data_IF_737094844093
#
_entry.id   IF_737094844093
#
_cell.length_a   1.000
_cell.length_b   1.000
_cell.length_c   1.000
_cell.angle_alpha   90.00
_cell.angle_beta   90.00
_cell.angle_gamma   90.00
#
_symmetry.space_group_name_H-M   'P 1'
#
loop_
_entity.id
_entity.type
_entity.pdbx_description
1 polymer ?
#
# COMPACT_ATOMS: atom_id res chain seq x y z
N UNK A 1 -29.26 -12.30 -25.90
CA UNK A 1 -28.42 -11.07 -26.46
C UNK A 1 -28.67 -9.64 -25.29
N UNK A 2 -29.34 -9.20 -25.31
CA UNK A 2 -29.26 -8.10 -24.66
C UNK A 2 -29.34 -8.13 -22.90
N UNK A 3 -29.34 -9.09 -22.14
CA UNK A 3 -29.15 -9.98 -20.96
C UNK A 3 -27.61 -10.23 -20.99
N UNK A 4 -27.31 -10.88 -21.67
CA UNK A 4 -25.78 -11.01 -22.05
C UNK A 4 -24.96 -9.39 -22.11
N UNK A 5 -25.86 -9.03 -23.13
CA UNK A 5 -24.55 -7.63 -23.00
C UNK A 5 -24.62 -6.78 -21.55
N UNK A 6 -25.91 -6.96 -21.10
CA UNK A 6 -25.95 -6.32 -19.46
C UNK A 6 -24.83 -7.00 -18.53
N UNK A 7 -24.37 -8.40 -18.64
CA UNK A 7 -23.73 -8.93 -17.64
C UNK A 7 -22.08 -8.44 -18.05
N UNK A 8 -21.86 -9.08 -19.36
CA UNK A 8 -20.54 -7.87 -19.81
C UNK A 8 -20.51 -6.79 -19.83
N UNK A 9 -21.35 -5.83 -19.41
CA UNK A 9 -21.21 -4.70 -19.47
C UNK A 9 -20.96 -4.05 -17.47
N UNK A 10 -21.68 -5.19 -17.15
CA UNK A 10 -21.57 -5.00 -15.56
C UNK A 10 -19.87 -5.72 -15.48
N UNK A 11 -19.37 -6.81 -16.19
CA UNK A 11 -17.55 -7.59 -15.34
C UNK A 11 -17.04 -6.63 -16.17
N UNK A 12 -17.25 -5.65 -16.91
CA UNK A 12 -16.40 -4.59 -17.33
C UNK A 12 -16.35 -3.30 -16.12
N UNK A 13 -17.57 -2.93 -15.86
CA UNK A 13 -17.15 -2.41 -14.21
C UNK A 13 -16.39 -2.31 -13.51
N UNK A 14 -16.05 -3.84 -13.23
CA UNK A 14 -15.38 -4.27 -12.56
C UNK A 14 -13.84 -3.82 -12.45
N UNK A 15 -13.35 -2.39 -11.57
CA UNK A 15 -12.22 -2.34 -11.85
C UNK A 15 -10.38 -2.88 -12.08
N UNK A 16 -10.27 -3.02 -12.96
CA UNK A 16 -8.68 -3.66 -13.61
C UNK A 16 -8.09 -2.85 -12.45
N UNK A 17 -7.69 -3.98 -11.45
CA UNK A 17 -6.20 -3.20 -10.38
C UNK A 17 -5.53 -3.94 -11.02
N UNK A 18 -4.55 -3.33 -11.29
CA UNK A 18 -3.21 -3.92 -12.32
C UNK A 18 -2.01 -3.34 -11.23
N UNK A 19 -0.80 -3.99 -10.94
CA UNK A 19 0.26 -3.66 -10.73
C UNK A 19 0.96 -2.81 -11.51
N UNK A 20 1.86 -1.52 -11.23
CA UNK A 20 2.47 -0.70 -11.86
C UNK A 20 4.08 -0.58 -11.70
N UNK A 21 4.90 -1.35 -12.32
CA UNK A 21 6.04 -0.95 -12.15
C UNK A 21 6.69 0.54 -11.84
N UNK A 22 5.77 1.08 -12.59
CA UNK A 22 6.85 2.92 -12.19
C UNK A 22 5.87 3.57 -10.91
N UNK A 23 5.61 3.25 -9.86
CA UNK A 23 5.17 3.19 -8.77
C UNK A 23 3.29 3.17 -8.89
N UNK A 24 2.43 3.72 -7.73
CA UNK A 24 1.58 3.62 -7.60
C UNK A 24 0.58 4.44 -6.53
N UNK A 25 -0.59 5.32 -7.38
CA UNK A 25 -0.71 6.19 -6.38
C UNK A 25 -1.70 5.80 -5.27
N UNK A 26 -2.93 6.72 -5.14
CA UNK A 26 -3.79 6.09 -3.81
C UNK A 26 -4.57 5.02 -4.12
N UNK A 27 -4.45 3.76 -5.32
CA UNK A 27 -5.22 2.83 -5.00
C UNK A 27 -4.54 2.03 -4.25
N UNK A 28 -3.15 1.78 -3.60
CA UNK A 28 -1.95 1.13 -2.56
C UNK A 28 -2.58 2.16 -1.18
N UNK A 29 -3.31 2.94 -0.61
CA UNK A 29 -3.27 3.33 0.34
C UNK A 29 -3.80 2.75 1.46
N UNK A 30 -4.55 1.46 0.99
CA UNK A 30 -5.23 0.00 1.60
C UNK A 30 -3.93 -0.73 1.77
N UNK A 31 -2.99 -0.83 0.74
CA UNK A 31 -2.26 -2.10 0.87
C UNK A 31 -1.89 -2.42 -0.95
N UNK A 32 -1.09 -3.21 -1.14
CA UNK A 32 -0.87 -4.08 -2.64
C UNK A 32 -1.79 -4.52 -2.75
N UNK A 33 -2.89 -4.83 -2.76
CA UNK A 33 -3.86 -5.96 -3.12
C UNK A 33 -3.92 -6.04 -4.40
N UNK A 34 -3.34 -5.60 -5.53
CA UNK A 34 -3.11 -6.34 -6.77
C UNK A 34 -1.89 -7.36 -6.64
N UNK A 35 -1.77 -7.66 -5.81
CA UNK A 35 -0.99 -8.51 -5.51
C UNK A 35 -1.41 -10.01 -4.74
N UNK A 36 -2.85 -9.37 -4.35
CA UNK A 36 -3.58 -10.80 -3.01
C UNK A 36 -3.76 -10.27 -1.87
N UNK A 37 -3.60 -10.54 -0.87
CA UNK A 37 -3.92 -10.55 0.33
C UNK A 37 -2.57 -10.29 1.20
N UNK A 38 -2.31 -9.85 2.06
CA UNK A 38 -0.95 -9.43 3.12
C UNK A 38 -0.75 -10.30 3.27
N UNK A 39 0.68 -10.93 3.60
CA UNK A 39 1.65 -12.27 4.03
C UNK A 39 1.97 -11.90 5.36
N UNK A 40 2.40 -12.30 6.17
CA UNK A 40 3.35 -11.97 7.62
C UNK A 40 5.13 -13.01 7.20
N UNK A 41 5.13 -13.17 6.56
CA UNK A 41 6.94 -13.68 5.50
C UNK A 41 7.15 -12.60 4.85
N UNK A 42 6.38 -11.10 4.86
CA UNK A 42 7.35 -10.24 3.89
C UNK A 42 7.58 -9.05 5.25
N UNK A 43 7.81 -9.11 5.67
CA UNK A 43 8.24 -8.05 6.70
C UNK A 43 8.85 -6.64 6.32
N UNK A 44 8.19 -4.83 6.55
CA UNK A 44 7.96 -4.15 6.15
C UNK A 44 8.67 -3.47 7.20
N UNK A 45 9.91 -2.82 7.16
CA UNK A 45 10.51 -2.06 8.17
C UNK A 45 11.02 -1.04 7.78
N UNK A 46 10.69 0.40 8.23
CA UNK A 46 11.42 1.85 8.43
C UNK A 46 12.23 1.98 9.66
N UNK A 47 13.45 2.14 9.44
CA UNK A 47 14.45 2.27 10.60
C UNK A 47 15.09 3.48 10.69
N UNK A 48 15.77 4.22 11.23
CA UNK A 48 16.24 5.52 12.00
C UNK A 48 15.17 6.45 12.09
N UNK A 49 14.52 6.38 12.30
CA UNK A 49 13.18 7.25 13.19
C UNK A 49 13.50 7.29 14.73
N UNK A 50 13.41 8.54 15.45
CA UNK A 50 13.71 8.55 16.53
C UNK A 50 12.67 8.18 17.13
N UNK A 51 12.29 7.84 18.33
CA UNK A 51 11.09 8.03 19.47
C UNK A 51 10.96 9.16 19.94
N UNK A 52 11.18 10.21 19.13
CA UNK A 52 10.61 11.57 19.26
C UNK A 52 11.38 12.29 18.47
N UNK A 53 10.77 13.47 17.70
CA UNK A 53 11.10 14.37 16.65
C UNK A 53 11.51 15.31 17.80
N UNK A 54 12.77 16.44 16.98
CA UNK A 54 13.09 17.83 17.20
C UNK A 54 11.92 18.43 16.11
N UNK A 55 11.75 19.59 16.00
CA UNK A 55 11.44 20.79 15.14
C UNK A 55 12.62 20.77 13.80
N UNK A 56 11.81 20.43 12.94
CA UNK A 56 12.55 20.70 11.79
C UNK A 56 13.65 19.72 11.49
N UNK A 57 14.09 19.09 12.46
CA UNK A 57 15.23 18.09 12.28
C UNK A 57 14.62 17.07 10.81
N UNK A 58 16.33 16.81 10.75
CA UNK A 58 16.29 15.87 9.43
C UNK A 58 16.88 14.26 9.77
N UNK A 59 16.90 13.37 9.69
CA UNK A 59 16.47 12.08 10.11
C UNK A 59 16.93 11.29 8.88
N UNK A 60 17.85 10.36 8.82
CA UNK A 60 18.44 9.47 7.75
C UNK A 60 17.27 7.75 8.19
N UNK A 61 16.15 7.65 7.37
CA UNK A 61 15.92 6.34 7.38
C UNK A 61 16.11 5.76 6.26
N UNK A 62 15.83 4.74 6.41
CA UNK A 62 15.74 2.66 5.72
C UNK A 62 14.96 2.07 5.59
N UNK A 63 14.20 2.05 4.57
CA UNK A 63 13.10 1.23 4.04
C UNK A 63 13.54 0.14 3.73
N UNK A 64 13.25 -1.51 4.21
CA UNK A 64 13.31 -2.41 4.08
C UNK A 64 12.06 -3.34 3.65
N UNK A 65 12.26 -3.94 2.69
CA UNK A 65 11.40 -5.70 2.74
C UNK A 65 11.81 -6.82 2.94
N UNK A 66 11.40 -7.22 3.59
CA UNK A 66 12.56 -8.77 3.87
C UNK A 66 11.31 -9.92 3.84
N UNK A 67 11.77 -10.73 2.69
CA UNK A 67 10.67 -11.77 2.16
C UNK A 67 10.91 -12.67 1.55
N UNK A 68 10.58 -14.25 1.44
CA UNK A 68 11.16 -15.51 0.95
C UNK A 68 10.71 -15.14 -0.44
N UNK A 69 9.89 -14.39 -0.71
CA UNK A 69 9.71 -14.55 -3.21
C UNK A 69 11.01 -14.19 -3.19
N UNK A 70 10.86 -14.84 -4.56
CA UNK A 70 12.27 -14.80 -5.10
C UNK A 70 12.40 -13.56 -5.81
N UNK A 71 13.86 -13.44 -5.81
CA UNK A 71 14.49 -12.23 -6.43
C UNK A 71 14.93 -11.87 -7.65
N UNK A 72 14.57 -11.33 -8.84
CA UNK A 72 14.85 -10.89 -9.94
C UNK A 72 15.09 -9.44 -10.25
N UNK A 73 14.99 -9.21 -11.68
CA UNK A 73 15.37 -7.43 -11.98
C UNK A 73 14.51 -6.62 -11.74
N UNK A 74 13.42 -6.69 -11.22
CA UNK A 74 12.00 -6.56 -10.56
C UNK A 74 11.48 -7.09 -9.25
N UNK A 75 12.14 -6.48 -8.13
CA UNK A 75 11.63 -6.90 -6.53
C UNK A 75 11.37 -6.36 -5.67
N UNK A 76 10.45 -5.28 -6.00
CA UNK A 76 9.57 -4.18 -5.22
C UNK A 76 9.42 -3.45 -5.36
N UNK A 77 8.60 -2.83 -4.78
CA UNK A 77 8.19 -1.21 -4.48
C UNK A 77 7.62 -1.15 -2.84
N UNK A 78 6.71 0.25 -3.39
CA UNK A 78 6.60 0.61 -2.01
C UNK A 78 5.46 1.91 -2.05
N UNK A 79 4.28 2.11 -1.10
CA UNK A 79 3.53 2.89 -0.50
C UNK A 79 3.82 3.50 0.68
N UNK A 80 4.01 5.26 0.68
CA UNK A 80 3.83 5.21 2.07
C UNK A 80 3.58 6.55 2.43
N UNK A 81 2.19 6.67 3.44
CA UNK A 81 1.66 7.81 3.57
C UNK A 81 2.24 8.48 4.93
N UNK A 82 2.29 10.08 4.86
CA UNK A 82 2.77 10.69 6.13
C UNK A 82 1.55 11.50 7.01
N UNK A 83 1.28 11.70 8.13
CA UNK A 83 0.74 13.41 8.38
C UNK A 83 1.66 14.40 7.75
N UNK A 84 3.07 14.01 8.60
CA UNK A 84 3.82 15.50 9.34
C UNK A 84 4.68 15.10 8.82
N UNK A 85 6.41 16.40 8.41
CA UNK A 85 6.98 16.79 7.84
C UNK A 85 7.05 15.83 6.22
N UNK A 86 8.53 15.52 5.55
CA UNK A 86 8.38 15.37 4.25
C UNK A 86 9.88 14.64 4.27
N UNK A 87 9.58 13.21 3.50
CA UNK A 87 10.53 12.49 3.06
C UNK A 87 11.66 12.57 1.49
N UNK A 88 12.43 12.59 1.65
CA UNK A 88 13.09 12.74 0.51
C UNK A 88 14.37 11.51 0.40
N UNK A 89 13.65 10.77 -0.88
CA UNK A 89 15.02 9.43 -1.22
C UNK A 89 14.91 9.64 -2.61
N UNK A 90 16.48 9.09 -2.95
CA UNK A 90 16.77 9.18 -4.30
C UNK A 90 15.95 8.07 -5.49
N UNK A 91 15.29 9.32 -6.66
CA UNK A 91 14.67 8.47 -7.52
C UNK A 91 13.30 8.22 -7.03
N UNK A 92 12.81 8.68 -5.51
CA UNK A 92 11.50 8.51 -4.87
C UNK A 92 10.87 9.43 -5.54
N UNK A 93 9.28 8.97 -5.80
CA UNK A 93 7.88 10.14 -6.38
C UNK A 93 7.36 9.96 -4.83
N UNK A 94 6.05 11.06 -5.37
CA UNK A 94 5.00 11.36 -5.15
C UNK A 94 3.43 11.06 -6.15
N UNK A 95 2.95 10.47 -5.83
CA UNK A 95 1.69 10.83 -6.35
C UNK A 95 0.19 10.97 -5.33
N UNK A 96 -0.59 11.58 -5.29
CA UNK A 96 -1.60 11.15 -5.09
C UNK A 96 -1.78 11.63 -3.21
N UNK A 97 -0.39 12.10 -2.62
CA UNK A 97 -0.20 12.14 -1.71
C UNK A 97 0.50 11.39 -0.60
N UNK A 98 1.27 10.43 -1.62
CA UNK A 98 2.28 9.69 -0.64
C UNK A 98 3.08 9.21 -2.00
N UNK A 99 4.31 8.70 -1.25
CA UNK A 99 5.45 8.69 -1.97
C UNK A 99 5.34 7.09 -2.07
N UNK A 100 6.05 6.76 -3.47
CA UNK A 100 6.44 5.94 -3.75
C UNK A 100 7.25 5.52 -5.03
N UNK A 101 7.81 4.22 -5.33
CA UNK A 101 9.38 3.87 -6.06
C UNK A 101 8.73 4.15 -7.30
N UNK A 102 10.13 4.38 -8.26
CA UNK A 102 10.20 4.37 -9.88
C UNK A 102 10.04 2.98 -10.25
N UNK A 103 9.96 3.06 -11.84
CA UNK A 103 10.76 2.11 -12.45
C UNK A 103 12.60 2.09 -12.09
N UNK A 104 13.22 3.14 -12.06
CA UNK A 104 14.68 2.93 -11.56
C UNK A 104 15.09 2.41 -10.54
N UNK A 105 14.12 2.45 -9.30
CA UNK A 105 14.21 1.79 -7.90
C UNK A 105 13.41 0.21 -7.61
N UNK A 106 12.78 0.17 -8.71
CA UNK A 106 12.17 -1.13 -8.39
C UNK A 106 13.17 -2.55 -8.47
N UNK A 107 14.36 -2.52 -8.64
CA UNK A 107 15.33 -3.96 -8.86
C UNK A 107 15.84 -3.71 -6.95
N UNK A 108 15.43 -3.49 -6.14
CA UNK A 108 15.76 -3.90 -4.54
C UNK A 108 14.77 -3.86 -4.19
N UNK A 109 14.65 -4.24 -2.61
CA UNK A 109 14.29 -3.92 -1.56
C UNK A 109 14.00 -3.65 -0.01
N UNK A 110 15.47 -2.47 -0.80
CA UNK A 110 16.03 -1.49 0.57
C UNK A 110 16.25 -0.36 -0.43
N UNK A 111 15.68 1.00 0.58
CA UNK A 111 15.61 2.14 -0.05
C UNK A 111 15.93 3.07 1.45
N UNK A 112 16.83 4.14 1.09
CA UNK A 112 17.43 5.33 1.85
C UNK A 112 16.78 6.90 1.38
N UNK A 113 16.06 7.38 2.37
CA UNK A 113 15.59 8.45 2.54
C UNK A 113 15.99 9.48 3.83
N UNK A 114 15.44 10.66 3.60
CA UNK A 114 15.59 11.65 4.66
C UNK A 114 14.41 12.02 4.81
N UNK A 115 13.60 11.46 6.14
CA UNK A 115 12.68 12.68 6.66
C UNK A 115 13.40 13.65 7.74
N UNK A 116 12.29 14.84 6.86
CA UNK A 116 12.67 16.07 7.41
C UNK A 116 11.06 16.31 8.91
N UNK A 117 11.42 15.94 10.08
CA UNK A 117 9.88 16.53 10.91
C UNK A 117 9.66 17.36 10.51
N UNK A 118 8.38 17.67 10.89
CA UNK A 118 7.31 19.51 10.85
C UNK A 118 8.08 20.17 11.74
N UNK A 119 7.72 21.62 11.48
CA UNK A 119 8.05 22.67 12.16
C UNK A 119 7.49 22.71 13.71
N UNK A 120 6.68 22.17 13.79
CA UNK A 120 5.59 21.74 15.17
C UNK A 120 6.01 21.25 15.77
N UNK A 121 6.24 21.30 17.08
CA UNK A 121 7.14 20.50 18.19
C UNK A 121 5.74 20.25 18.84
N UNK A 122 4.11 20.06 18.73
CA UNK A 122 3.12 19.40 19.41
C UNK A 122 2.23 18.90 18.71
N UNK A 123 3.26 18.22 17.37
CA UNK A 123 2.09 17.18 16.75
C UNK A 123 2.48 15.78 16.81
N UNK A 124 1.98 14.92 16.31
CA UNK A 124 2.23 13.24 15.56
C UNK A 124 2.37 13.47 14.60
N UNK A 125 3.77 12.92 14.33
CA UNK A 125 3.66 12.63 12.96
C UNK A 125 3.76 10.82 12.69
N UNK A 126 2.72 11.09 11.70
CA UNK A 126 2.69 9.23 11.53
C UNK A 126 2.88 8.48 10.11
N UNK A 127 3.06 7.14 10.30
CA UNK A 127 3.64 6.92 9.19
C UNK A 127 2.65 5.17 8.84
N UNK A 128 2.22 5.27 7.55
CA UNK A 128 1.62 3.88 7.51
C UNK A 128 2.31 3.76 5.29
N UNK A 129 2.91 2.53 5.67
CA UNK A 129 3.69 1.99 4.83
C UNK A 129 3.56 1.01 4.78
N UNK A 130 3.38 0.67 2.78
CA UNK A 130 3.01 -1.15 2.71
C UNK A 130 3.89 -1.08 1.45
N UNK A 131 4.82 -2.21 1.52
CA UNK A 131 5.64 -3.01 1.07
C UNK A 131 5.40 -4.24 0.32
N UNK A 132 5.60 -4.54 -1.17
CA UNK A 132 5.58 -5.38 -2.08
C UNK A 132 7.03 -6.08 -2.39
N UNK A 133 7.09 -7.15 -2.18
CA UNK A 133 8.23 -8.04 -2.34
C UNK A 133 7.66 -8.53 -4.02
N UNK A 134 7.95 -8.31 -5.26
CA UNK A 134 7.91 -9.36 -5.80
C UNK A 134 8.57 -9.96 -6.89
N UNK A 135 8.55 -11.33 -7.91
CA UNK A 135 8.87 -11.73 -8.35
C UNK A 135 9.60 -11.81 -9.47
N UNK A 136 9.20 -11.12 -10.34
CA UNK A 136 9.56 -9.94 -11.48
C UNK A 136 9.11 -10.57 -12.53
N UNK A 137 7.89 -11.69 -12.58
CA UNK A 137 7.23 -12.54 -13.97
C UNK A 137 6.41 -11.55 -14.78
N UNK A 138 6.86 -10.63 -14.50
CA UNK A 138 5.27 -9.63 -14.30
C UNK A 138 3.90 -10.01 -14.46
N UNK A 139 3.11 -10.95 -13.51
CA UNK A 139 2.47 -11.57 -12.97
C UNK A 139 2.15 -10.87 -11.39
N UNK A 140 1.07 -10.42 -11.43
CA UNK A 140 0.63 -10.57 -10.19
C UNK A 140 0.94 -11.64 -8.84
N UNK A 141 1.43 -13.03 -9.34
CA UNK A 141 1.09 -14.16 -8.36
C UNK A 141 2.09 -14.52 -8.32
N UNK A 142 2.56 -15.19 -6.88
CA UNK A 142 4.03 -15.69 -6.08
C UNK A 142 4.12 -14.04 -5.76
N UNK A 143 3.55 -13.15 -5.38
CA UNK A 143 4.50 -11.21 -5.07
C UNK A 143 3.67 -12.03 -3.47
N UNK A 144 4.34 -11.31 -3.15
CA UNK A 144 3.89 -10.90 -1.40
C UNK A 144 3.70 -9.02 -0.69
N UNK A 145 2.90 -9.16 -0.06
CA UNK A 145 2.81 -7.75 0.38
C UNK A 145 2.95 -8.08 1.83
N UNK A 146 3.09 -6.17 2.85
CA UNK A 146 2.81 -6.42 3.86
C UNK A 146 2.80 -4.50 4.27
N UNK A 147 2.69 -4.54 5.57
CA UNK A 147 2.69 -3.17 5.93
C UNK A 147 3.38 -3.49 7.10
N UNK A 148 3.49 -1.71 7.27
CA UNK A 148 3.98 -1.61 8.36
C UNK A 148 3.46 0.08 9.47
N UNK A 149 3.04 0.27 10.33
CA UNK A 149 2.65 1.54 10.86
C UNK A 149 3.39 2.25 11.86
N UNK A 150 3.18 3.43 12.24
CA UNK A 150 4.38 3.96 13.06
C UNK A 150 3.75 5.43 13.82
N UNK A 151 4.15 5.82 14.73
CA UNK A 151 4.27 6.97 15.00
C UNK A 151 5.13 7.61 16.12
N UNK A 152 5.68 8.74 15.33
CA UNK A 152 6.99 9.98 16.17
C UNK A 152 6.32 11.01 16.67
N UNK A 153 5.87 11.10 17.97
CA UNK A 153 5.22 12.49 18.84
C UNK A 153 6.20 13.42 18.60
N UNK A 154 5.98 14.77 18.74
CA UNK A 154 7.05 15.49 19.07
C UNK A 154 6.98 16.24 20.74
N UNK A 155 8.00 16.96 21.13
CA UNK A 155 8.28 17.18 22.44
C UNK A 155 7.70 17.67 23.43
N UNK A 156 6.56 18.23 22.74
CA UNK A 156 5.21 18.81 23.10
C UNK A 156 3.76 18.35 23.13
N UNK A 157 4.15 17.36 22.56
CA UNK A 157 2.92 16.59 21.93
C UNK A 157 2.01 15.75 23.00
N UNK A 158 0.92 15.90 23.64
CA UNK A 158 0.07 15.21 24.59
C UNK A 158 -0.72 14.13 24.50
N UNK A 159 -0.99 13.95 23.47
CA UNK A 159 -2.42 13.25 22.83
C UNK A 159 -1.39 11.45 22.60
N UNK A 160 -2.34 10.35 22.46
CA UNK A 160 -2.05 9.38 21.91
C UNK A 160 -1.42 8.92 20.96
N UNK A 161 -0.20 8.36 21.64
CA UNK A 161 0.73 7.99 20.64
C UNK A 161 0.81 6.72 20.06
N UNK A 162 -0.22 5.82 19.83
CA UNK A 162 -0.56 4.95 19.18
C UNK A 162 -0.90 5.20 17.70
N UNK A 163 0.08 4.26 17.03
CA UNK A 163 0.26 3.95 15.49
C UNK A 163 -0.97 3.89 14.72
N UNK A 164 -0.87 4.62 13.76
CA UNK A 164 -2.53 3.99 13.22
C UNK A 164 -3.23 2.89 13.11
N UNK A 165 -3.87 1.81 13.16
CA UNK A 165 -4.40 0.82 12.58
C UNK A 165 -4.22 0.40 11.05
N UNK A 166 -3.79 -0.70 10.99
CA UNK A 166 -3.56 -1.41 9.78
C UNK A 166 -4.91 -2.29 9.65
N UNK A 167 -5.69 -2.23 8.95
CA UNK A 167 -6.69 -3.16 8.73
C UNK A 167 -6.64 -3.87 7.85
N UNK A 168 -6.13 -4.79 7.89
CA UNK A 168 -5.67 -5.72 6.32
C UNK A 168 -7.06 -6.96 5.84
N UNK A 169 -7.95 -6.46 7.58
CA UNK A 169 -9.48 -7.45 7.18
C UNK A 169 -10.42 -6.59 6.54
N UNK A 170 -11.25 -7.31 5.39
CA UNK A 170 -12.78 -6.62 4.41
C UNK A 170 -13.46 -6.79 6.29
N UNK A 171 -14.13 -5.68 6.14
CA UNK A 171 -15.40 -5.11 7.00
C UNK A 171 -16.56 -6.26 7.05
N UNK A 172 -17.32 -6.42 7.87
CA UNK A 172 -18.56 -7.33 7.51
C UNK A 172 -19.65 -6.58 6.78
N UNK A 173 -19.60 -5.18 6.08
CA UNK A 173 -20.21 -4.66 5.24
C UNK A 173 -19.48 -4.78 3.92
N UNK A 174 -18.24 -4.44 3.70
CA UNK A 174 -17.74 -5.30 2.27
C UNK A 174 -17.84 -6.79 2.20
N UNK A 175 -17.41 -7.46 3.06
CA UNK A 175 -17.90 -8.93 2.80
C UNK A 175 -19.81 -9.10 2.27
N UNK A 176 -20.14 -8.63 3.40
CA UNK A 176 -21.32 -8.40 2.83
C UNK A 176 -22.20 -7.86 1.24
N UNK A 177 -21.41 -6.53 1.28
CA UNK A 177 -21.99 -5.95 -0.15
C UNK A 177 -21.26 -7.11 -1.70
N UNK A 178 -19.83 -7.63 -1.53
CA UNK A 178 -19.14 -8.77 -2.31
C UNK A 178 -19.93 -9.85 -2.40
N UNK A 179 -20.83 -10.58 -1.59
CA UNK A 179 -21.41 -11.60 -1.06
C UNK A 179 -23.08 -11.14 -1.81
N UNK A 180 -23.52 -10.43 -2.00
CA UNK A 180 -24.86 -9.74 -2.52
C UNK A 180 -24.61 -9.27 -3.76
N UNK A 181 -23.12 -8.72 -4.56
CA UNK A 181 -23.22 -8.45 -6.14
C UNK A 181 -23.05 -10.48 -6.12
N UNK A 182 -22.38 -11.22 -5.85
CA UNK A 182 -22.05 -12.42 -6.46
C UNK A 182 -23.77 -12.91 -6.72
N UNK A 183 -24.02 -12.74 -5.38
CA UNK A 183 -25.41 -13.64 -5.56
C UNK A 183 -26.65 -12.69 -6.84
N UNK A 184 -26.43 -11.76 -7.32
CA UNK A 184 -27.18 -10.75 -8.35
C UNK A 184 -26.55 -11.35 -9.04
N UNK A 185 -25.27 -11.36 -9.78
CA UNK A 185 -24.26 -11.72 -11.06
C UNK A 185 -24.88 -13.09 -10.95
N UNK A 186 -24.92 -14.27 -10.00
CA UNK A 186 -25.47 -15.73 -10.03
C UNK A 186 -26.28 -15.69 -10.81
N UNK A 187 -27.75 -14.98 -10.12
CA UNK A 187 -28.83 -14.74 -10.38
C UNK A 187 -29.17 -14.36 -11.66
N UNK A 188 -28.85 -13.52 -12.42
CA UNK A 188 -28.94 -12.85 -13.48
C UNK A 188 -28.03 -13.77 -14.90
N UNK A 189 -26.90 -14.61 -14.21
CA UNK A 189 -26.40 -15.40 -15.34
C UNK A 189 -27.19 -16.53 -15.47
N UNK A 190 -27.60 -17.35 -14.26
CA UNK A 190 -28.47 -18.45 -14.46
C UNK A 190 -29.97 -17.88 -15.04
N UNK A 191 -30.68 -16.46 -15.43
CA UNK A 191 -32.05 -16.16 -15.74
C UNK A 191 -31.25 -16.36 -17.28
N UNK A 192 -29.91 -15.23 -17.79
CA UNK A 192 -29.52 -15.58 -19.01
C UNK A 192 -29.48 -16.79 -19.78
N UNK A 193 -28.73 -17.83 -19.20
CA UNK A 193 -28.57 -18.77 -19.67
C UNK A 193 -29.87 -20.06 -20.01
N UNK A 194 -31.08 -19.50 -19.44
CA UNK A 194 -32.97 -20.55 -19.07
C UNK A 194 -33.34 -19.66 -20.34
N UNK A 195 -32.79 -18.75 -20.69
CA UNK A 195 -33.61 -18.03 -21.77
C UNK A 195 -32.66 -18.68 -23.63
#
# INVERSE_FOLDING_TARGET
MRRIIAILFMLSLLGQIEALPSGIDSRANDGCVCHGGSDESTVVTLSGLPTQYNASQEYNVTLTINSPVETNDVQGGFRIIISHGELVGDGWQQLDNGYTHTSDINDRREWNAVWTAPIADDELATFVIHGNAVNGDQSPTNDEWNSQSLAVPGPEYTGDTSAPEINHSLTNTEMTIGGLAVLLIAGLAIVAVRD
#
